data_IF_029904707759
#
_entry.id   IF_029904707759
#
_cell.length_a   1.000
_cell.length_b   1.000
_cell.length_c   1.000
_cell.angle_alpha   90.00
_cell.angle_beta   90.00
_cell.angle_gamma   90.00
#
_symmetry.space_group_name_H-M   'P 1'
#
loop_
_entity.id
_entity.type
_entity.pdbx_description
1 polymer ?
#
# COMPACT_ATOMS: atom_id res chain seq x y z
N UNK A 1 -6.19 44.99 51.37
CA UNK A 1 -6.26 45.88 49.89
C UNK A 1 -6.64 44.78 48.52
N UNK A 2 -7.69 44.00 48.41
CA UNK A 2 -7.93 43.14 47.27
C UNK A 2 -8.23 44.11 45.69
N UNK A 3 -7.04 44.24 45.05
CA UNK A 3 -7.30 44.52 43.71
C UNK A 3 -7.95 44.16 42.95
N UNK A 4 -9.64 45.02 42.41
CA UNK A 4 -10.44 44.37 41.61
C UNK A 4 -9.61 44.63 39.99
N UNK A 5 -9.18 43.78 39.36
CA UNK A 5 -8.95 43.80 38.09
C UNK A 5 -10.27 43.60 37.48
N UNK A 6 -10.06 44.85 36.46
CA UNK A 6 -11.04 45.73 35.73
C UNK A 6 -11.72 44.26 34.73
N UNK A 7 -12.70 43.74 34.50
CA UNK A 7 -13.05 42.47 33.66
C UNK A 7 -13.01 43.01 32.27
N UNK A 8 -12.33 44.04 31.97
CA UNK A 8 -12.13 44.86 30.12
C UNK A 8 -10.91 44.25 30.26
N UNK A 9 -10.00 44.18 31.26
CA UNK A 9 -8.82 43.31 30.95
C UNK A 9 -8.54 41.76 30.89
N UNK A 10 -9.14 41.39 31.96
CA UNK A 10 -9.36 39.45 31.58
C UNK A 10 -9.42 39.22 30.38
N UNK A 11 -10.97 40.24 29.68
CA UNK A 11 -11.40 40.29 28.19
C UNK A 11 -10.12 40.24 27.43
N UNK A 12 -9.41 41.30 27.21
CA UNK A 12 -8.48 41.88 26.60
C UNK A 12 -7.59 40.50 26.21
N UNK A 13 -6.99 39.78 27.73
CA UNK A 13 -5.68 38.96 27.80
C UNK A 13 -6.26 37.80 27.50
N UNK A 14 -7.43 37.36 27.50
CA UNK A 14 -7.90 35.59 26.80
C UNK A 14 -8.06 36.30 24.91
N UNK A 15 -8.36 37.53 24.59
CA UNK A 15 -8.68 37.59 23.55
C UNK A 15 -7.01 37.80 22.88
N UNK A 16 -5.77 37.78 23.22
CA UNK A 16 -4.92 38.02 22.59
C UNK A 16 -4.26 36.63 23.11
N UNK A 17 -4.43 35.67 23.88
CA UNK A 17 -4.40 34.57 24.40
C UNK A 17 -4.99 33.50 22.97
N UNK A 18 -6.06 33.43 22.88
CA UNK A 18 -6.85 32.98 21.18
C UNK A 18 -6.59 33.66 20.35
N UNK A 19 -5.86 34.78 19.90
CA UNK A 19 -5.31 35.27 18.98
C UNK A 19 -3.50 34.61 18.33
N UNK A 20 -3.07 34.15 19.36
CA UNK A 20 -1.94 33.64 19.33
C UNK A 20 -1.85 32.02 19.53
N UNK A 21 -2.82 31.21 19.57
CA UNK A 21 -3.34 30.07 19.17
C UNK A 21 -3.84 29.96 17.68
N UNK A 22 -4.21 31.23 16.54
CA UNK A 22 -4.22 31.06 15.72
C UNK A 22 -3.04 31.80 14.52
N UNK A 23 -1.91 31.64 15.30
CA UNK A 23 -0.88 31.71 14.48
C UNK A 23 -0.26 30.01 13.85
N UNK A 24 -0.80 30.37 12.36
CA UNK A 24 -0.78 29.20 11.67
C UNK A 24 0.53 29.22 11.93
N UNK A 25 1.03 28.16 12.39
CA UNK A 25 2.61 27.46 11.81
C UNK A 25 2.69 27.48 10.76
N UNK A 26 3.47 27.66 10.03
CA UNK A 26 3.89 27.64 8.64
C UNK A 26 4.18 26.14 8.34
N UNK A 27 2.96 25.82 7.76
CA UNK A 27 2.73 23.84 7.47
C UNK A 27 4.34 24.26 6.32
N UNK A 28 5.36 23.66 7.15
CA UNK A 28 6.40 23.45 6.54
C UNK A 28 5.85 22.12 5.40
N UNK A 29 6.00 22.91 4.29
CA UNK A 29 5.90 21.87 3.25
C UNK A 29 7.00 20.60 3.38
N UNK A 30 5.79 19.53 3.40
CA UNK A 30 6.42 18.44 3.26
C UNK A 30 7.03 17.95 2.30
N UNK A 31 7.91 17.64 2.19
CA UNK A 31 8.88 16.83 1.14
C UNK A 31 8.56 15.81 0.72
N UNK A 32 8.03 14.98 1.26
CA UNK A 32 8.01 13.20 1.01
C UNK A 32 6.85 13.27 -0.04
N UNK A 33 7.11 12.45 -1.09
CA UNK A 33 6.22 12.17 -2.29
C UNK A 33 5.46 10.98 -1.85
N UNK A 34 4.84 10.53 -2.05
CA UNK A 34 3.48 9.20 -2.03
C UNK A 34 3.39 8.76 -3.32
N UNK A 35 3.12 7.83 -3.85
CA UNK A 35 2.82 7.43 -5.23
C UNK A 35 2.48 5.97 -5.07
N UNK A 36 1.73 6.03 -5.97
CA UNK A 36 0.97 4.20 -6.00
C UNK A 36 1.32 3.29 -7.28
N UNK A 37 2.20 2.54 -6.59
CA UNK A 37 2.88 1.51 -7.90
C UNK A 37 1.96 0.78 -9.08
N UNK A 38 1.11 0.15 -8.65
CA UNK A 38 -0.09 -1.07 -9.09
C UNK A 38 -1.21 -0.61 -8.05
N UNK A 39 -2.44 -0.78 -8.94
CA UNK A 39 -3.96 -0.53 -8.03
C UNK A 39 -4.30 -1.97 -8.77
N UNK A 40 -4.09 -3.08 -7.42
CA UNK A 40 -5.10 -4.31 -7.75
C UNK A 40 -6.43 -4.03 -7.25
N UNK A 41 -6.84 -5.06 -7.90
CA UNK A 41 -8.74 -5.65 -8.42
C UNK A 41 -8.40 -6.28 -7.49
N UNK A 42 -9.14 -7.22 -6.62
CA UNK A 42 -9.45 -7.59 -5.75
C UNK A 42 -10.77 -8.09 -5.22
N UNK A 43 -10.89 -9.20 -4.34
CA UNK A 43 -12.22 -9.79 -4.34
C UNK A 43 -12.44 -9.99 -2.77
N UNK A 44 -13.66 -9.02 -2.40
CA UNK A 44 -13.97 -9.21 -1.05
C UNK A 44 -14.22 -10.57 -0.36
N UNK A 45 -13.64 -10.58 0.96
CA UNK A 45 -13.86 -11.97 2.08
C UNK A 45 -12.75 -13.06 1.59
N UNK A 46 -11.48 -11.98 1.45
CA UNK A 46 -9.73 -13.28 1.02
C UNK A 46 -9.04 -12.07 1.75
N UNK A 47 -7.97 -13.27 1.50
CA UNK A 47 -6.73 -12.20 1.94
C UNK A 47 -5.83 -12.11 0.31
N UNK A 48 -5.29 -11.06 0.25
CA UNK A 48 -4.52 -10.84 -1.05
C UNK A 48 -3.55 -9.58 -0.81
N UNK A 49 -2.85 -9.76 -2.23
CA UNK A 49 -2.31 -8.70 -2.40
C UNK A 49 -2.45 -7.37 -3.00
N UNK A 50 -2.20 -5.88 -1.95
CA UNK A 50 -2.46 -4.55 -2.88
C UNK A 50 -1.97 -3.87 -3.33
N UNK A 51 -1.94 -3.06 -4.20
CA UNK A 51 -0.66 -2.09 -4.93
C UNK A 51 -0.26 -1.67 -3.69
N UNK A 52 1.36 -1.67 -4.20
CA UNK A 52 2.34 -0.96 -3.25
C UNK A 52 2.56 0.74 -3.42
N UNK A 53 2.58 1.23 -2.21
CA UNK A 53 3.39 2.68 -1.97
C UNK A 53 4.58 2.79 -2.28
N UNK A 54 5.63 3.74 -3.16
CA UNK A 54 6.22 4.21 -3.50
C UNK A 54 6.32 5.65 -2.22
N UNK A 55 7.36 6.08 -1.13
CA UNK A 55 7.66 7.14 -0.43
C UNK A 55 8.92 7.86 -0.86
N UNK A 56 8.83 8.69 -1.25
CA UNK A 56 10.16 9.42 -2.46
C UNK A 56 10.79 10.85 -1.41
N UNK A 57 12.07 10.84 -1.29
CA UNK A 57 11.92 12.24 -0.14
C UNK A 57 13.53 12.47 -0.21
N UNK A 58 13.79 13.93 -0.13
CA UNK A 58 15.17 14.39 0.37
C UNK A 58 15.95 14.26 1.40
N UNK A 59 17.26 13.08 1.72
CA UNK A 59 17.41 13.01 2.62
C UNK A 59 18.26 14.02 3.29
N UNK A 60 18.40 15.24 3.08
CA UNK A 60 18.86 16.09 3.61
C UNK A 60 17.47 16.83 4.57
N UNK A 61 16.76 16.50 4.31
CA UNK A 61 15.17 16.84 5.03
C UNK A 61 14.85 15.57 6.08
N UNK A 62 15.17 14.48 6.13
CA UNK A 62 15.51 13.41 6.92
C UNK A 62 16.59 14.11 8.12
N UNK A 63 16.33 15.09 9.19
CA UNK A 63 17.48 15.41 9.96
C UNK A 63 17.01 15.40 11.54
N UNK A 64 15.81 14.37 11.89
CA UNK A 64 15.32 13.34 13.07
C UNK A 64 15.00 12.51 12.46
N UNK A 65 14.68 11.93 13.86
CA UNK A 65 13.79 10.55 13.54
C UNK A 65 12.04 10.92 13.35
N UNK A 66 11.99 10.29 12.30
CA UNK A 66 10.59 10.54 11.38
C UNK A 66 10.06 9.60 11.31
N UNK A 67 8.67 9.63 11.36
CA UNK A 67 7.60 8.41 11.44
C UNK A 67 6.18 9.05 10.26
N UNK A 68 5.67 7.88 9.63
CA UNK A 68 3.91 7.99 8.91
C UNK A 68 3.38 6.82 9.83
N UNK A 69 2.46 6.96 9.50
CA UNK A 69 1.43 5.97 9.50
C UNK A 69 0.59 5.38 8.26
N UNK A 70 0.30 4.51 8.27
CA UNK A 70 -0.73 4.03 7.15
C UNK A 70 -1.60 2.86 7.22
N UNK A 71 -2.64 3.55 7.44
CA UNK A 71 -3.91 3.09 7.68
C UNK A 71 -4.85 2.91 6.45
N UNK A 72 -5.29 1.58 6.38
CA UNK A 72 -6.27 1.13 5.69
C UNK A 72 -7.63 1.40 6.18
N UNK A 73 -9.14 0.85 5.43
CA UNK A 73 -10.30 0.53 5.95
C UNK A 73 -10.71 -0.17 7.48
N UNK A 74 -10.85 0.40 8.17
CA UNK A 74 -11.18 -0.63 9.48
C UNK A 74 -11.78 -1.77 9.56
N UNK A 75 -11.98 -2.35 8.34
CA UNK A 75 -12.63 -3.71 8.13
C UNK A 75 -11.88 -4.44 7.53
N UNK A 76 -10.16 -4.14 7.55
CA UNK A 76 -9.17 -4.22 6.48
C UNK A 76 -8.55 -5.09 7.57
N UNK A 77 -7.57 -6.29 7.68
CA UNK A 77 -6.55 -6.96 8.34
C UNK A 77 -4.93 -7.09 7.74
N UNK A 78 -4.00 -6.10 8.41
CA UNK A 78 -2.74 -7.11 7.83
C UNK A 78 -2.82 -8.47 8.30
N UNK A 79 -2.65 -9.45 7.25
CA UNK A 79 -1.93 -10.44 8.12
C UNK A 79 -2.67 -11.24 8.90
N UNK A 80 -3.92 -11.48 8.97
CA UNK A 80 -5.24 -12.40 9.64
C UNK A 80 -4.57 -13.75 9.91
N UNK A 81 -4.22 -14.31 9.10
CA UNK A 81 -3.80 -15.99 8.77
C UNK A 81 -2.75 -16.30 9.89
N UNK A 82 -1.94 -15.76 10.35
CA UNK A 82 -0.63 -16.33 10.93
C UNK A 82 -0.77 -16.30 12.11
N UNK A 83 -1.88 -16.14 13.16
CA UNK A 83 -1.93 -15.91 14.39
C UNK A 83 -0.99 -15.58 15.71
N UNK A 84 0.74 -15.10 14.65
CA UNK A 84 1.66 -14.67 15.64
C UNK A 84 0.91 -13.10 16.01
N UNK A 85 1.33 -13.02 16.78
CA UNK A 85 0.95 -11.34 17.89
C UNK A 85 1.92 -10.39 17.61
N UNK A 86 1.78 -9.89 16.65
CA UNK A 86 2.73 -8.86 15.81
C UNK A 86 2.33 -7.29 16.40
N UNK A 87 2.22 -7.68 17.66
CA UNK A 87 2.25 -6.32 18.61
C UNK A 87 3.33 -5.89 19.02
N UNK A 88 4.43 -4.98 18.97
CA UNK A 88 5.62 -4.43 19.21
C UNK A 88 6.35 -3.65 17.88
N UNK A 89 7.53 -3.13 18.18
CA UNK A 89 8.44 -2.49 17.31
C UNK A 89 8.87 -3.93 16.67
N UNK A 90 8.88 -3.99 15.53
CA UNK A 90 9.47 -4.79 14.11
C UNK A 90 10.29 -4.67 13.45
N UNK A 91 11.59 -5.06 13.59
CA UNK A 91 12.62 -4.77 12.51
C UNK A 91 12.37 -5.65 11.35
N UNK A 92 13.71 -5.03 10.10
CA UNK A 92 13.23 -5.60 9.10
C UNK A 92 14.78 -6.27 8.97
N UNK A 93 14.57 -7.68 8.30
CA UNK A 93 14.95 -8.82 7.94
C UNK A 93 15.55 -8.88 6.24
N UNK A 94 16.11 -8.86 5.55
CA UNK A 94 16.28 -9.59 4.14
C UNK A 94 15.74 -10.40 3.72
N UNK A 95 14.76 -10.71 2.74
CA UNK A 95 14.39 -11.80 1.78
C UNK A 95 15.25 -12.29 1.42
N UNK A 96 15.78 -13.67 1.67
CA UNK A 96 16.52 -15.05 0.99
C UNK A 96 15.69 -14.44 -0.53
N UNK A 97 17.85 -14.72 -1.47
CA UNK A 97 17.57 -14.59 -2.69
C UNK A 97 17.30 -12.95 -3.26
N UNK A 98 16.83 -12.59 -2.61
CA UNK A 98 15.80 -10.96 -2.70
C UNK A 98 16.47 -9.90 -2.05
N UNK A 99 17.70 -9.17 -3.17
CA UNK A 99 18.22 -7.81 -2.25
C UNK A 99 18.18 -6.53 -1.57
N UNK A 100 16.69 -6.40 -2.37
CA UNK A 100 15.95 -5.10 -2.02
C UNK A 100 14.52 -5.08 -1.20
N UNK A 101 14.01 -6.65 -1.03
CA UNK A 101 12.89 -6.27 -0.32
C UNK A 101 13.31 -7.52 1.42
N UNK A 102 12.50 -6.41 2.24
CA UNK A 102 12.95 -6.69 3.94
C UNK A 102 11.34 -7.02 4.46
N UNK A 103 10.94 -7.98 4.98
CA UNK A 103 10.10 -8.85 5.83
C UNK A 103 10.10 -8.32 7.08
N UNK A 104 9.15 -7.94 7.86
CA UNK A 104 8.94 -7.80 9.15
C UNK A 104 9.79 -9.12 10.03
N UNK A 105 10.06 -8.40 11.14
CA UNK A 105 10.43 -9.70 12.26
C UNK A 105 10.22 -9.17 13.83
N UNK A 106 9.55 -10.17 14.25
CA UNK A 106 9.42 -10.00 15.38
C UNK A 106 9.61 -11.12 16.53
N UNK A 107 10.67 -11.44 17.47
CA UNK A 107 11.22 -11.93 18.63
C UNK A 107 11.53 -13.55 17.48
N UNK A 108 12.16 -13.00 16.25
CA UNK A 108 12.99 -14.33 15.69
C UNK A 108 11.51 -15.05 14.28
N UNK A 109 10.01 -14.66 14.50
CA UNK A 109 9.59 -14.87 13.95
C UNK A 109 9.16 -13.76 12.91
N UNK A 110 8.98 -14.05 11.70
CA UNK A 110 8.19 -13.47 10.17
C UNK A 110 6.98 -13.09 10.59
N UNK A 111 7.27 -11.74 10.32
CA UNK A 111 5.90 -11.23 10.12
C UNK A 111 4.96 -10.97 8.55
N UNK A 112 4.32 -11.84 8.33
CA UNK A 112 3.48 -11.71 6.79
C UNK A 112 2.92 -10.54 6.30
N UNK A 113 2.42 -10.12 5.58
CA UNK A 113 1.55 -8.84 5.23
C UNK A 113 2.11 -7.91 4.39
N UNK A 114 3.04 -7.25 5.25
CA UNK A 114 4.13 -5.88 4.67
C UNK A 114 4.90 -6.59 4.48
N UNK A 115 5.80 -5.72 3.33
CA UNK A 115 7.28 -5.82 2.82
C UNK A 115 7.27 -4.48 2.92
N UNK A 116 9.00 -4.31 2.87
CA UNK A 116 9.32 -3.03 2.78
C UNK A 116 10.33 -2.84 1.70
N UNK A 117 10.40 -2.54 0.53
CA UNK A 117 11.20 -2.66 -0.93
C UNK A 117 12.06 -2.01 -0.73
N UNK A 118 13.78 -1.53 -1.00
CA UNK A 118 14.36 -0.14 -1.35
C UNK A 118 15.37 -0.70 -2.10
N UNK A 119 14.79 -0.48 -3.45
CA UNK A 119 16.03 -0.77 -4.64
C UNK A 119 17.01 -0.01 -4.75
N UNK A 120 17.91 -0.82 -5.69
CA UNK A 120 19.11 0.05 -5.59
C UNK A 120 19.72 0.75 -6.83
N UNK A 121 18.48 1.27 -7.42
CA UNK A 121 18.95 1.84 -8.78
C UNK A 121 18.75 3.28 -8.29
N UNK A 122 19.74 4.49 -7.76
CA UNK A 122 19.32 6.04 -8.02
C UNK A 122 18.72 6.01 -6.69
N UNK A 123 19.38 5.54 -5.63
CA UNK A 123 18.52 5.68 -4.69
C UNK A 123 19.71 6.17 -3.63
N UNK A 124 19.64 6.82 -2.27
CA UNK A 124 20.58 6.98 -1.37
C UNK A 124 19.92 6.45 -0.25
N UNK A 125 18.92 5.14 -0.32
CA UNK A 125 19.05 4.25 0.78
C UNK A 125 19.20 2.99 0.38
N UNK A 126 19.80 2.90 -1.12
CA UNK A 126 20.38 1.34 -1.16
C UNK A 126 21.28 1.29 -0.78
N UNK A 127 21.28 -0.25 -0.42
CA UNK A 127 22.74 -0.67 0.04
C UNK A 127 23.02 -2.22 -0.73
N UNK A 128 23.98 -2.13 -1.24
CA UNK A 128 24.39 -3.83 -2.13
C UNK A 128 26.00 -3.87 -1.89
N UNK A 129 26.64 -4.95 -1.03
CA UNK A 129 27.59 -5.42 -0.46
C UNK A 129 28.83 -5.45 -1.30
N UNK A 130 27.79 -5.24 -3.01
CA UNK A 130 28.67 -5.78 -4.51
C UNK A 130 29.19 -4.32 -5.08
N UNK A 131 28.35 -3.14 -4.80
CA UNK A 131 28.11 -1.81 -5.34
C UNK A 131 29.61 -0.69 -4.38
N UNK A 132 29.36 -1.49 -3.23
CA UNK A 132 29.85 -0.25 -2.50
C UNK A 132 30.64 -0.55 -1.30
N UNK A 133 30.77 -1.94 -0.91
CA UNK A 133 32.40 -2.28 0.15
C UNK A 133 31.34 -2.52 1.01
N UNK A 134 30.83 -1.99 1.67
CA UNK A 134 30.37 -1.94 3.35
C UNK A 134 29.10 -2.69 3.75
N UNK A 135 29.33 -3.57 4.79
CA UNK A 135 28.22 -4.25 5.06
C UNK A 135 27.71 -3.82 6.18
N UNK A 136 26.36 -2.31 5.55
CA UNK A 136 25.76 -1.48 6.38
C UNK A 136 24.58 -1.02 6.08
N UNK A 137 23.11 -1.69 6.02
CA UNK A 137 22.34 -1.40 5.46
C UNK A 137 21.00 -0.51 5.73
N UNK A 138 20.60 0.13 4.86
CA UNK A 138 19.82 1.39 5.10
C UNK A 138 18.60 1.10 6.46
N UNK A 139 18.12 -0.66 5.83
CA UNK A 139 17.02 -0.81 6.63
C UNK A 139 17.02 -0.86 7.99
N UNK A 140 18.26 -1.36 8.71
CA UNK A 140 18.44 -0.93 9.91
C UNK A 140 17.87 0.90 10.75
N UNK A 141 17.90 1.24 10.05
CA UNK A 141 17.38 2.76 10.69
C UNK A 141 15.54 2.69 10.32
N UNK A 142 15.16 1.23 9.77
CA UNK A 142 13.63 1.32 9.61
C UNK A 142 12.79 0.59 11.10
N UNK A 143 11.85 0.85 11.98
CA UNK A 143 11.33 0.29 12.22
C UNK A 143 9.35 -0.07 12.44
N UNK A 144 8.85 -0.92 12.26
CA UNK A 144 7.37 -0.96 11.61
C UNK A 144 6.33 -1.56 12.76
N UNK A 145 5.36 -0.91 13.20
CA UNK A 145 4.67 -1.46 14.71
C UNK A 145 3.31 -1.12 14.09
N UNK A 146 2.88 -2.48 14.15
CA UNK A 146 0.79 -2.61 14.02
C UNK A 146 0.35 -1.60 15.59
N UNK A 147 -0.31 -1.26 14.68
CA UNK A 147 -1.30 -0.04 15.76
C UNK A 147 -2.66 -0.50 15.72
N UNK A 148 -2.98 -1.27 14.50
CA UNK A 148 -4.25 -1.57 14.95
C UNK A 148 -4.58 -3.04 14.19
N UNK A 149 -5.47 -3.47 13.71
CA UNK A 149 -5.39 -4.59 12.47
C UNK A 149 -5.00 -3.91 11.11
N UNK A 150 -5.56 -2.82 10.57
CA UNK A 150 -5.38 -1.80 9.70
C UNK A 150 -4.62 -1.05 9.75
N UNK A 151 -3.15 -0.94 10.39
CA UNK A 151 -2.70 0.12 10.71
C UNK A 151 -1.52 -0.21 10.77
N UNK A 152 -0.07 0.38 10.17
CA UNK A 152 0.91 0.25 10.68
C UNK A 152 2.02 1.70 11.23
N UNK A 153 2.68 1.78 11.43
CA UNK A 153 3.46 3.18 11.88
C UNK A 153 4.79 2.42 11.60
N UNK A 154 5.36 3.35 10.62
CA UNK A 154 6.79 3.21 10.03
C UNK A 154 7.92 4.33 10.36
N UNK A 155 8.70 4.10 11.15
CA UNK A 155 9.68 4.99 11.69
C UNK A 155 10.85 4.85 11.23
N UNK A 156 11.73 5.68 10.81
CA UNK A 156 12.99 5.90 10.30
C UNK A 156 13.77 7.13 10.63
N UNK A 157 14.99 5.99 11.53
CA UNK A 157 15.99 6.83 12.17
C UNK A 157 17.22 7.52 11.34
N UNK A 158 17.15 8.73 11.22
CA UNK A 158 18.75 9.04 10.23
C UNK A 158 20.38 8.88 11.37
N UNK A 159 20.12 8.49 12.52
CA UNK A 159 21.38 7.99 13.21
C UNK A 159 22.03 6.67 12.99
N UNK A 160 20.98 5.58 12.65
CA UNK A 160 21.24 4.84 12.14
C UNK A 160 21.64 4.18 10.58
N UNK A 161 21.20 5.62 9.90
CA UNK A 161 21.26 5.22 8.17
C UNK A 161 22.73 5.41 7.85
N UNK A 162 22.71 4.26 6.95
CA UNK A 162 23.52 3.87 6.07
C UNK A 162 23.52 4.30 4.80
N UNK A 163 23.93 5.10 4.12
CA UNK A 163 23.13 5.67 2.59
C UNK A 163 24.41 5.98 1.63
N UNK A 164 23.79 5.68 0.74
CA UNK A 164 24.83 6.24 -0.97
C UNK A 164 24.62 8.10 -0.95
N UNK A 165 25.92 8.06 -0.95
CA UNK A 165 26.11 9.82 -0.38
C UNK A 165 26.15 9.93 -1.88
N UNK A 166 26.40 9.18 -3.28
CA UNK A 166 26.16 9.86 -4.44
C UNK A 166 24.71 10.40 -4.52
N UNK A 167 23.79 9.82 -3.77
CA UNK A 167 22.49 10.34 -4.10
C UNK A 167 21.72 11.24 -3.02
N UNK A 168 21.21 12.20 -4.09
CA UNK A 168 20.23 13.22 -2.92
C UNK A 168 18.99 12.88 -2.73
N UNK A 169 18.30 11.80 -3.40
CA UNK A 169 16.83 11.14 -3.19
C UNK A 169 16.65 9.97 -2.52
N UNK A 170 16.20 9.47 -1.64
CA UNK A 170 15.85 7.98 -0.78
C UNK A 170 14.31 8.19 -1.29
N UNK A 171 14.35 6.29 -1.41
CA UNK A 171 13.06 6.29 -1.92
C UNK A 171 12.64 4.70 -1.08
N UNK A 172 11.85 4.23 -0.89
CA UNK A 172 11.22 2.51 -0.43
C UNK A 172 9.86 2.18 -1.04
N UNK A 173 9.58 1.32 -1.31
CA UNK A 173 8.29 0.62 -1.04
C UNK A 173 7.87 0.08 0.22
N UNK A 174 6.39 0.26 0.26
CA UNK A 174 5.80 -0.68 1.25
C UNK A 174 4.50 -1.33 0.33
N UNK A 175 4.81 -2.63 0.28
CA UNK A 175 4.62 -3.76 -0.22
C UNK A 175 3.67 -4.50 1.01
N UNK A 176 1.99 -4.04 0.15
CA UNK A 176 1.23 -5.22 0.83
C UNK A 176 0.66 -6.66 0.61
N UNK A 177 1.06 -7.30 1.18
CA UNK A 177 1.57 -8.70 0.45
C UNK A 177 0.00 -9.85 0.78
N UNK A 178 0.01 -9.86 2.22
CA UNK A 178 -0.99 -10.65 2.45
C UNK A 178 -2.70 -9.28 3.62
N UNK A 179 -3.42 -8.96 2.59
CA UNK A 179 -4.39 -8.20 3.34
C UNK A 179 -5.72 -8.41 3.40
N UNK A 180 -6.03 -9.05 4.46
CA UNK A 180 -7.65 -9.53 4.03
C UNK A 180 -8.60 -8.02 4.05
N UNK A 181 -9.51 -8.72 2.88
CA UNK A 181 -10.87 -7.34 2.07
C UNK A 181 -11.90 -8.08 2.93
N UNK A 182 -12.94 -7.56 3.77
CA UNK A 182 -14.19 -7.58 4.49
C UNK A 182 -14.70 -8.13 3.13
N UNK A 183 -15.61 -9.08 3.59
CA UNK A 183 -16.51 -10.12 2.43
C UNK A 183 -17.65 -8.96 2.14
N UNK A 184 -18.06 -7.97 3.13
CA UNK A 184 -19.31 -6.73 2.45
C UNK A 184 -18.60 -5.50 2.21
N UNK A 185 -17.10 -5.40 1.76
CA UNK A 185 -16.46 -4.35 0.76
C UNK A 185 -16.51 -4.16 -0.39
N UNK A 186 -16.81 -2.91 -0.68
CA UNK A 186 -16.98 -2.63 -2.80
C UNK A 186 -16.53 -1.18 -2.42
N UNK A 187 -15.87 -1.04 -3.73
CA UNK A 187 -15.17 0.42 -3.97
C UNK A 187 -14.17 0.59 -3.88
N UNK A 188 -13.04 1.73 -3.68
CA UNK A 188 -11.82 2.25 -3.85
C UNK A 188 -11.23 1.60 -2.44
N UNK A 189 -10.04 0.96 -2.18
CA UNK A 189 -9.75 0.49 -1.18
C UNK A 189 -8.35 1.98 -0.66
N UNK A 190 -8.20 2.91 -0.41
CA UNK A 190 -8.12 4.00 0.51
C UNK A 190 -7.23 3.77 1.87
N UNK A 191 -5.90 3.89 1.50
CA UNK A 191 -4.82 4.20 2.33
C UNK A 191 -4.52 5.80 3.00
N UNK A 192 -4.83 5.56 3.94
CA UNK A 192 -4.64 6.72 5.04
C UNK A 192 -2.97 6.53 5.30
N UNK A 193 -2.41 8.06 5.07
CA UNK A 193 -1.55 8.31 5.27
C UNK A 193 -1.29 9.70 6.42
N UNK A 194 -0.60 9.30 7.79
CA UNK A 194 -0.64 10.21 8.26
C UNK A 194 1.05 10.22 8.81
N UNK A 195 1.46 11.93 8.39
CA UNK A 195 3.23 11.77 9.10
C UNK A 195 3.48 12.58 10.14
N UNK A 196 4.04 12.60 10.58
CA UNK A 196 4.43 13.50 11.71
C UNK A 196 4.71 14.83 11.57
N UNK A 197 3.99 15.46 12.14
CA UNK A 197 4.20 17.02 12.15
C UNK A 197 5.52 17.32 12.52
N UNK A 198 6.09 18.72 11.93
CA UNK A 198 7.50 18.95 12.12
C UNK A 198 8.04 18.28 11.55
N UNK A 199 8.39 16.95 10.28
CA UNK A 199 9.30 16.19 10.07
C UNK A 199 8.58 16.59 8.68
N UNK A 200 9.65 15.72 7.86
CA UNK A 200 9.68 15.30 6.12
C UNK A 200 8.13 15.04 5.65
N UNK A 201 7.46 14.00 6.76
CA UNK A 201 6.29 13.12 6.15
C UNK A 201 5.15 14.04 6.22
N UNK A 202 4.51 14.02 5.20
CA UNK A 202 2.45 14.65 5.22
C UNK A 202 1.84 13.70 5.31
N UNK A 203 0.46 14.39 5.83
CA UNK A 203 -0.49 13.44 5.30
C UNK A 203 -0.92 13.28 3.87
N UNK A 204 -1.64 12.09 3.64
CA UNK A 204 -2.26 12.08 2.55
C UNK A 204 -3.00 11.04 2.30
N UNK A 205 -3.40 10.74 1.39
CA UNK A 205 -4.59 9.48 0.70
C UNK A 205 -4.46 9.05 -0.68
N UNK A 206 -4.39 7.56 -0.91
CA UNK A 206 -3.85 6.99 -1.97
C UNK A 206 -5.16 5.61 -1.93
N UNK A 207 -5.27 5.60 -3.67
CA UNK A 207 -5.99 3.74 -3.84
C UNK A 207 -4.83 3.50 -4.07
N UNK A 208 -4.80 1.84 -3.12
CA UNK A 208 -4.24 0.81 -3.46
C UNK A 208 -4.49 -0.19 -4.31
N UNK A 209 -5.99 -0.40 -4.21
CA UNK A 209 -6.84 -1.16 -4.47
C UNK A 209 -8.37 -1.01 -5.09
N UNK A 210 -8.99 -2.04 -5.26
CA UNK A 210 -10.76 -1.66 -5.35
C UNK A 210 -10.82 -2.82 -5.25
N UNK A 211 -12.45 -3.40 -4.66
CA UNK A 211 -13.09 -4.37 -4.49
C UNK A 211 -14.32 -4.58 -4.81
N UNK A 212 -15.10 -5.73 -5.32
CA UNK A 212 -16.54 -5.46 -5.91
C UNK A 212 -16.85 -7.21 -6.35
N UNK A 213 -17.81 -7.11 -7.02
CA UNK A 213 -18.12 -8.23 -7.66
C UNK A 213 -17.32 -8.55 -9.00
N UNK A 214 -16.80 -9.44 -9.05
CA UNK A 214 -16.02 -9.95 -10.34
C UNK A 214 -16.67 -10.29 -11.50
N UNK A 215 -16.28 -9.69 -12.79
CA UNK A 215 -16.93 -9.31 -13.77
C UNK A 215 -16.42 -10.34 -14.80
N UNK A 216 -17.20 -11.29 -15.48
CA UNK A 216 -16.61 -11.98 -16.79
C UNK A 216 -17.18 -11.41 -17.94
N UNK A 217 -16.41 -11.39 -18.88
CA UNK A 217 -16.62 -10.73 -20.03
C UNK A 217 -16.12 -11.71 -21.21
N UNK A 218 -17.04 -12.14 -21.94
CA UNK A 218 -17.07 -12.99 -23.30
C UNK A 218 -17.02 -11.98 -24.43
N UNK A 219 -15.76 -12.90 -25.09
CA UNK A 219 -15.37 -12.23 -26.64
C UNK A 219 -15.44 -13.24 -27.92
N UNK A 220 -15.29 -12.94 -28.78
CA UNK A 220 -15.39 -13.87 -29.84
C UNK A 220 -14.25 -12.93 -31.26
N UNK A 221 -12.98 -13.55 -31.48
CA UNK A 221 -12.12 -13.22 -31.79
C UNK A 221 -12.41 -12.35 -33.43
N UNK A 222 -13.29 -13.31 -34.10
CA UNK A 222 -14.17 -12.61 -35.04
C UNK A 222 -15.05 -13.04 -35.70
N UNK A 223 -15.79 -12.18 -35.90
CA UNK A 223 -17.74 -12.71 -36.55
C UNK A 223 -17.32 -13.45 -37.69
N UNK A 224 -17.25 -14.76 -38.06
CA UNK A 224 -18.04 -15.37 -39.10
C UNK A 224 -19.37 -15.36 -39.82
N UNK A 225 -18.95 -15.39 -41.28
CA UNK A 225 -20.56 -16.01 -41.64
C UNK A 225 -20.60 -17.43 -41.77
N UNK A 226 -21.79 -18.06 -41.76
CA UNK A 226 -21.66 -19.44 -41.75
C UNK A 226 -23.15 -19.56 -42.41
N UNK A 227 -23.00 -20.63 -43.77
CA UNK A 227 -23.49 -20.63 -44.75
C UNK A 227 -23.66 -22.55 -44.26
N UNK A 228 -24.73 -23.60 -45.58
CA UNK A 228 -25.12 -24.48 -45.03
C UNK A 228 -23.52 -25.62 -45.23
N UNK A 229 -24.26 -26.88 -44.04
CA UNK A 229 -22.56 -27.22 -44.14
C UNK A 229 -21.83 -27.46 -42.34
N UNK A 230 -21.08 -27.73 -42.46
CA UNK A 230 -19.77 -27.62 -41.35
C UNK A 230 -19.39 -26.14 -41.41
N UNK A 231 -18.85 -25.54 -40.33
CA UNK A 231 -18.65 -23.93 -39.90
C UNK A 231 -17.50 -23.67 -38.87
N UNK A 232 -16.28 -23.47 -38.82
CA UNK A 232 -15.59 -23.22 -37.82
C UNK A 232 -15.99 -21.79 -37.00
N UNK A 233 -16.27 -22.12 -35.63
CA UNK A 233 -16.27 -20.19 -35.40
C UNK A 233 -14.89 -20.15 -34.69
N UNK A 234 -14.95 -18.58 -34.84
CA UNK A 234 -13.60 -18.41 -33.87
C UNK A 234 -13.27 -18.42 -32.79
N UNK A 235 -12.22 -18.34 -31.92
CA UNK A 235 -12.01 -18.25 -30.43
C UNK A 235 -12.81 -17.40 -29.80
N UNK A 236 -13.40 -18.34 -28.68
CA UNK A 236 -14.43 -17.41 -27.46
C UNK A 236 -14.01 -17.27 -26.60
N UNK A 237 -13.06 -16.25 -26.50
CA UNK A 237 -12.68 -15.87 -24.95
C UNK A 237 -13.16 -15.61 -24.00
N UNK A 238 -13.03 -15.87 -22.25
CA UNK A 238 -13.44 -15.74 -21.45
C UNK A 238 -12.15 -14.61 -20.63
N UNK A 239 -12.85 -13.39 -20.55
CA UNK A 239 -11.78 -12.47 -19.39
C UNK A 239 -12.68 -11.97 -18.29
N UNK A 240 -11.54 -12.66 -17.60
CA UNK A 240 -12.10 -12.12 -16.14
C UNK A 240 -11.55 -10.42 -15.61
N UNK A 241 -12.40 -9.90 -14.94
CA UNK A 241 -11.87 -8.71 -14.67
C UNK A 241 -11.16 -8.72 -13.53
N UNK A 242 -10.79 -9.58 -12.78
CA UNK A 242 -10.04 -10.10 -11.60
C UNK A 242 -9.83 -11.44 -10.93
N UNK A 243 -8.72 -11.82 -10.37
CA UNK A 243 -8.72 -13.20 -10.13
C UNK A 243 -9.82 -13.76 -9.40
N UNK A 244 -10.57 -14.96 -9.96
CA UNK A 244 -11.52 -15.90 -9.35
C UNK A 244 -12.89 -15.03 -10.04
N UNK A 245 -13.35 -13.90 -10.46
CA UNK A 245 -14.35 -13.62 -10.84
C UNK A 245 -15.06 -14.88 -11.64
N UNK A 246 -14.91 -15.62 -11.99
CA UNK A 246 -15.12 -16.89 -12.34
C UNK A 246 -14.86 -17.92 -11.85
N UNK A 247 -15.80 -18.24 -10.90
CA UNK A 247 -15.19 -19.23 -9.62
C UNK A 247 -15.37 -20.93 -10.15
N UNK A 248 -14.83 -21.56 -8.94
CA UNK A 248 -14.72 -23.40 -9.51
C UNK A 248 -16.05 -23.43 -9.52
N UNK A 249 -16.42 -24.18 -10.67
CA UNK A 249 -17.68 -24.97 -10.31
C UNK A 249 -18.91 -24.46 -11.25
N UNK A 250 -18.81 -22.77 -11.36
CA UNK A 250 -19.30 -22.06 -12.17
C UNK A 250 -19.83 -22.32 -13.56
N UNK A 251 -20.58 -22.21 -14.09
CA UNK A 251 -20.89 -22.50 -15.54
C UNK A 251 -20.96 -21.67 -16.45
N UNK A 252 -20.84 -21.50 -18.03
CA UNK A 252 -20.92 -20.98 -19.42
C UNK A 252 -22.63 -21.39 -19.73
N UNK A 253 -23.63 -20.90 -20.35
CA UNK A 253 -24.30 -21.88 -20.59
C UNK A 253 -24.26 -20.66 -22.64
N UNK A 254 -23.45 -20.99 -23.33
CA UNK A 254 -23.78 -20.96 -24.76
C UNK A 254 -24.64 -21.60 -25.19
N UNK A 255 -25.81 -20.70 -26.26
CA UNK A 255 -27.01 -20.67 -26.63
C UNK A 255 -26.69 -20.53 -28.36
N UNK A 256 -27.05 -21.34 -29.19
CA UNK A 256 -27.12 -21.44 -30.62
C UNK A 256 -28.45 -20.94 -30.98
N UNK A 257 -28.45 -19.99 -32.12
CA UNK A 257 -29.80 -19.58 -32.24
C UNK A 257 -30.59 -21.29 -33.00
N UNK A 258 -31.83 -21.08 -33.12
CA UNK A 258 -32.13 -22.00 -34.10
C UNK A 258 -31.91 -22.37 -35.55
N UNK A 259 -31.64 -23.44 -35.71
CA UNK A 259 -30.98 -24.38 -37.40
C UNK A 259 -29.80 -24.46 -36.83
N UNK A 260 -29.32 -24.20 -35.85
CA UNK A 260 -27.63 -24.28 -35.65
C UNK A 260 -27.50 -25.87 -34.69
N UNK A 261 -26.42 -26.82 -34.84
CA UNK A 261 -26.18 -27.53 -33.52
C UNK A 261 -24.43 -27.25 -33.45
N UNK A 262 -23.93 -27.54 -32.35
CA UNK A 262 -22.47 -27.75 -32.22
C UNK A 262 -22.18 -28.99 -32.86
N UNK A 263 -20.90 -29.12 -33.61
CA UNK A 263 -20.49 -30.62 -33.98
C UNK A 263 -19.80 -30.98 -32.68
N UNK A 264 -19.60 -32.17 -32.32
CA UNK A 264 -19.37 -33.15 -31.21
C UNK A 264 -18.19 -33.91 -31.50
N UNK A 265 -18.18 -34.26 -32.89
CA UNK A 265 -16.90 -34.87 -33.39
C UNK A 265 -15.83 -34.44 -33.55
N UNK A 266 -15.81 -32.75 -33.86
CA UNK A 266 -14.16 -32.40 -34.55
C UNK A 266 -13.55 -32.16 -33.44
N UNK A 267 -12.11 -32.97 -33.45
CA UNK A 267 -10.68 -33.20 -32.85
C UNK A 267 -10.26 -32.16 -33.65
#
# INVERSE_FOLDING_TARGET
MRRVYSKKLAIILILTFMATMFVSVPMASASATYSVTSVSKVTAGKSQELGSIKVLFHMAELDKTSYLTMRLPSDFKFNPENGHNLQGAMKLEPVDNVNDVFRLVYNGVSADGVEIRIPAVKNALAVAQEVYGINKHAYESFTIQHLADNEIKITIDPGKINRNTSEKQGYFFVDFKNVYVDSGYSGDIDVVIDGQQGTLFSSGKLIVGSAGTGTVELSVDSVKTLTTGIGMIDNIRLKEDRPGAFAKGETIKLRLPEGFKWDKDSV
#
